data_IF_773570697638
#
_entry.id   IF_773570697638
#
_cell.length_a   1.000
_cell.length_b   1.000
_cell.length_c   1.000
_cell.angle_alpha   90.00
_cell.angle_beta   90.00
_cell.angle_gamma   90.00
#
_symmetry.space_group_name_H-M   'P 1'
#
loop_
_entity.id
_entity.type
_entity.pdbx_description
1 polymer ?
#
# COMPACT_ATOMS: atom_id res chain seq x y z
N UNK A 1 -49.07 -33.51 22.38
CA UNK A 1 -49.44 -32.79 20.90
C UNK A 1 -49.43 -31.47 19.68
N UNK A 2 -49.23 -31.97 18.50
CA UNK A 2 -48.74 -31.06 17.60
C UNK A 2 -47.17 -31.65 16.88
N UNK A 3 -47.40 -32.82 16.00
CA UNK A 3 -46.88 -32.78 14.77
C UNK A 3 -45.99 -32.36 13.41
N UNK A 4 -44.58 -33.74 13.35
CA UNK A 4 -44.18 -33.63 11.82
C UNK A 4 -43.38 -32.63 11.62
N UNK A 5 -42.57 -32.84 11.40
CA UNK A 5 -42.16 -33.11 9.44
C UNK A 5 -40.25 -33.28 9.67
N UNK A 6 -40.01 -34.76 9.19
CA UNK A 6 -38.78 -35.52 8.65
C UNK A 6 -38.62 -34.63 7.43
N UNK A 7 -37.43 -34.62 6.67
CA UNK A 7 -36.75 -34.71 5.09
C UNK A 7 -35.67 -35.13 5.49
N UNK A 8 -35.82 -36.49 4.73
CA UNK A 8 -34.27 -37.43 3.89
C UNK A 8 -33.69 -37.23 3.19
N UNK A 9 -32.32 -37.16 3.09
CA UNK A 9 -31.16 -37.14 1.78
C UNK A 9 -31.52 -38.51 0.81
N UNK A 10 -31.33 -38.13 -0.12
CA UNK A 10 -31.12 -39.69 -1.46
C UNK A 10 -29.73 -39.19 -2.42
N UNK A 11 -29.12 -40.60 -2.39
CA UNK A 11 -27.49 -40.66 -2.73
C UNK A 11 -28.14 -41.40 -3.78
N UNK A 12 -27.64 -41.09 -5.08
CA UNK A 12 -27.53 -41.98 -6.16
C UNK A 12 -26.26 -42.29 -6.87
N UNK A 13 -26.32 -43.89 -7.04
CA UNK A 13 -24.74 -44.15 -7.78
C UNK A 13 -25.21 -44.80 -9.22
N UNK A 14 -24.32 -44.42 -10.14
CA UNK A 14 -25.09 -45.35 -11.35
C UNK A 14 -23.67 -45.64 -12.30
N UNK A 15 -23.64 -47.28 -12.40
CA UNK A 15 -22.66 -47.63 -12.67
C UNK A 15 -22.08 -47.46 -14.32
N UNK A 16 -20.63 -48.14 -14.41
CA UNK A 16 -20.16 -48.11 -16.05
C UNK A 16 -20.53 -49.37 -16.54
N UNK A 17 -20.23 -49.40 -17.91
CA UNK A 17 -20.14 -50.31 -18.92
C UNK A 17 -19.46 -50.03 -19.78
N UNK A 18 -18.75 -51.42 -20.69
CA UNK A 18 -17.17 -51.41 -21.47
C UNK A 18 -18.14 -52.42 -22.40
N UNK A 19 -17.61 -52.04 -23.58
CA UNK A 19 -17.90 -52.94 -25.10
C UNK A 19 -16.31 -52.66 -25.37
N UNK A 20 -15.41 -54.45 -25.96
CA UNK A 20 -14.80 -54.19 -26.77
C UNK A 20 -14.78 -54.63 -27.74
N UNK A 21 -13.80 -54.46 -28.79
CA UNK A 21 -13.28 -55.59 -29.88
C UNK A 21 -13.54 -54.97 -31.21
N UNK A 22 -12.31 -55.08 -32.29
CA UNK A 22 -11.05 -55.27 -32.24
C UNK A 22 -10.32 -54.79 -33.92
N UNK A 23 -8.97 -54.86 -33.19
CA UNK A 23 -7.95 -54.54 -34.43
C UNK A 23 -7.81 -55.11 -35.84
N UNK A 24 -7.52 -54.26 -36.86
CA UNK A 24 -7.02 -54.66 -38.08
C UNK A 24 -5.82 -53.72 -38.95
N UNK A 25 -5.06 -54.21 -39.43
CA UNK A 25 -3.29 -54.01 -39.91
C UNK A 25 -3.13 -53.17 -40.55
N UNK A 26 -1.71 -51.96 -40.85
CA UNK A 26 -0.85 -52.12 -41.59
C UNK A 26 -0.97 -51.35 -42.57
N UNK A 27 -0.52 -50.24 -42.98
CA UNK A 27 0.88 -49.51 -42.32
C UNK A 27 1.02 -48.17 -43.54
N UNK A 28 2.01 -47.46 -43.42
CA UNK A 28 3.14 -46.29 -43.23
C UNK A 28 3.17 -44.80 -43.46
N UNK A 29 3.62 -44.14 -42.55
CA UNK A 29 4.33 -43.21 -43.13
C UNK A 29 3.75 -41.53 -43.54
N UNK A 30 3.70 -40.72 -42.57
CA UNK A 30 4.35 -39.10 -43.09
C UNK A 30 4.30 -38.35 -41.84
N UNK A 31 5.83 -37.98 -41.75
CA UNK A 31 6.14 -36.51 -40.85
C UNK A 31 4.49 -35.47 -40.22
N UNK A 32 4.84 -35.86 -39.50
CA UNK A 32 4.58 -34.40 -38.62
C UNK A 32 4.00 -34.08 -36.68
N UNK A 33 4.72 -34.04 -36.11
CA UNK A 33 4.34 -33.53 -34.47
C UNK A 33 3.97 -32.13 -35.13
N UNK A 34 3.37 -31.97 -34.82
CA UNK A 34 2.46 -30.49 -34.09
C UNK A 34 2.85 -30.35 -32.93
N UNK A 35 3.83 -29.84 -32.52
CA UNK A 35 3.59 -29.19 -31.23
C UNK A 35 3.33 -28.41 -31.22
N UNK A 36 1.99 -27.74 -30.91
CA UNK A 36 1.22 -27.06 -30.35
C UNK A 36 1.42 -26.48 -29.29
N UNK A 37 2.49 -26.24 -28.71
CA UNK A 37 3.07 -25.85 -27.13
C UNK A 37 2.83 -24.26 -27.28
N UNK A 38 1.25 -23.74 -26.77
CA UNK A 38 1.64 -22.28 -26.72
C UNK A 38 2.46 -21.87 -25.36
N UNK A 39 3.50 -22.14 -25.79
CA UNK A 39 4.84 -21.78 -24.71
C UNK A 39 4.70 -19.85 -24.11
N UNK A 40 3.69 -19.54 -23.78
CA UNK A 40 3.97 -17.89 -22.86
C UNK A 40 5.23 -17.81 -22.82
N UNK A 41 5.99 -16.80 -23.53
CA UNK A 41 7.34 -16.45 -23.73
C UNK A 41 7.35 -15.71 -22.42
N UNK A 42 8.34 -16.05 -21.38
CA UNK A 42 8.28 -15.58 -20.34
C UNK A 42 9.24 -14.70 -20.21
N UNK A 43 8.64 -13.98 -20.39
CA UNK A 43 9.51 -12.79 -20.66
C UNK A 43 11.01 -12.19 -19.97
N UNK A 44 12.24 -11.96 -20.58
CA UNK A 44 12.77 -11.94 -20.19
C UNK A 44 13.54 -10.69 -18.97
N UNK A 45 13.81 -10.56 -17.87
CA UNK A 45 13.78 -9.32 -17.14
C UNK A 45 15.11 -8.61 -17.01
N UNK A 46 16.16 -9.07 -17.50
CA UNK A 46 17.75 -8.61 -18.77
C UNK A 46 16.80 -7.76 -19.92
N UNK A 47 15.83 -8.61 -20.23
CA UNK A 47 15.27 -7.55 -21.58
C UNK A 47 14.58 -6.40 -21.41
N UNK A 48 13.36 -6.97 -20.46
CA UNK A 48 12.68 -5.83 -19.59
C UNK A 48 13.17 -4.75 -19.33
N UNK A 49 14.56 -4.72 -18.63
CA UNK A 49 15.40 -3.65 -17.70
C UNK A 49 16.22 -2.73 -19.01
N UNK A 50 16.55 -3.69 -19.61
CA UNK A 50 17.26 -2.56 -20.91
C UNK A 50 16.42 -2.00 -21.80
N UNK A 51 15.16 -2.50 -22.20
CA UNK A 51 14.40 -1.53 -23.44
C UNK A 51 13.83 -0.65 -22.39
N UNK A 52 13.18 -0.85 -20.85
CA UNK A 52 12.69 0.22 -19.94
C UNK A 52 12.95 0.75 -19.41
N UNK A 53 14.47 0.50 -18.87
CA UNK A 53 14.86 1.25 -17.52
C UNK A 53 16.26 1.78 -17.22
N UNK A 54 17.38 1.30 -18.41
CA UNK A 54 18.62 1.28 -18.08
C UNK A 54 19.26 2.45 -18.52
N UNK A 55 18.53 3.21 -19.45
CA UNK A 55 18.72 4.42 -19.53
C UNK A 55 18.54 5.36 -18.63
N UNK A 56 17.82 5.44 -17.90
CA UNK A 56 17.79 6.27 -16.35
C UNK A 56 18.52 5.96 -15.43
N UNK A 57 18.52 4.59 -15.28
CA UNK A 57 19.54 3.53 -14.10
C UNK A 57 20.69 3.43 -14.40
N UNK A 58 21.04 3.33 -15.31
CA UNK A 58 22.73 3.35 -16.01
C UNK A 58 23.16 5.23 -16.15
N UNK A 59 22.40 5.56 -16.67
CA UNK A 59 22.59 7.11 -17.19
C UNK A 59 22.53 8.01 -15.99
N UNK A 60 23.28 8.23 -14.67
CA UNK A 60 23.40 8.76 -14.06
C UNK A 60 22.46 9.65 -13.51
N UNK A 61 21.27 9.47 -13.97
CA UNK A 61 20.05 10.22 -13.56
C UNK A 61 19.50 10.57 -11.95
N UNK A 62 19.58 12.10 -11.57
CA UNK A 62 19.72 12.45 -10.58
C UNK A 62 18.23 11.31 -9.65
N UNK A 63 18.79 11.15 -8.27
CA UNK A 63 17.59 10.21 -7.46
C UNK A 63 17.16 8.44 -8.25
N UNK A 64 17.77 8.30 -9.45
CA UNK A 64 17.49 7.17 -10.28
C UNK A 64 18.91 6.53 -9.06
N UNK A 65 18.16 5.23 -8.17
CA UNK A 65 19.42 4.22 -8.18
C UNK A 65 20.13 3.72 -8.96
N UNK A 66 21.40 3.32 -9.19
CA UNK A 66 21.92 2.55 -9.75
C UNK A 66 21.57 0.83 -9.86
N UNK A 67 21.62 0.22 -10.86
CA UNK A 67 20.72 -0.94 -10.80
C UNK A 67 21.42 -2.06 -10.21
N UNK A 68 22.72 -1.94 -9.45
CA UNK A 68 23.62 -2.94 -8.62
C UNK A 68 22.84 -2.44 -7.41
N UNK A 69 22.22 -1.47 -7.02
CA UNK A 69 21.38 -0.81 -5.23
C UNK A 69 19.94 -2.16 -5.70
N UNK A 70 19.61 -2.52 -6.59
CA UNK A 70 18.47 -3.43 -6.61
C UNK A 70 18.35 -4.58 -5.83
N UNK A 71 19.63 -5.16 -6.07
CA UNK A 71 19.83 -6.54 -5.51
C UNK A 71 19.84 -6.01 -3.92
N UNK A 72 19.82 -4.76 -3.23
CA UNK A 72 19.28 -4.90 -2.23
C UNK A 72 18.38 -4.55 -1.53
N UNK A 73 17.50 -4.52 -2.35
CA UNK A 73 15.84 -3.75 -2.55
C UNK A 73 15.26 -5.46 -2.70
N UNK A 74 14.34 -5.56 -1.88
CA UNK A 74 13.41 -6.74 -2.29
C UNK A 74 12.31 -6.71 -3.27
N UNK A 75 11.95 -7.50 -3.85
CA UNK A 75 11.04 -8.10 -5.31
C UNK A 75 9.77 -6.76 -4.89
N UNK A 76 9.15 -7.04 -3.48
CA UNK A 76 8.20 -7.25 -3.66
C UNK A 76 8.18 -5.15 -3.56
N UNK A 77 9.13 -4.67 -3.30
CA UNK A 77 8.98 -3.31 -2.68
C UNK A 77 9.49 -2.60 -4.44
N UNK A 78 10.06 -3.39 -5.27
CA UNK A 78 10.76 -2.89 -6.58
C UNK A 78 9.10 -2.87 -7.73
N UNK A 79 8.69 -3.82 -7.44
CA UNK A 79 7.24 -4.33 -7.59
C UNK A 79 6.27 -3.05 -6.91
N UNK A 80 5.92 -3.08 -5.82
CA UNK A 80 5.15 -1.23 -5.52
C UNK A 80 5.61 -0.26 -6.02
N UNK A 81 6.71 -0.26 -6.23
CA UNK A 81 7.34 1.34 -6.41
C UNK A 81 6.84 1.55 -8.57
N UNK A 82 6.89 0.24 -9.10
CA UNK A 82 6.12 0.14 -10.02
C UNK A 82 4.66 0.81 -10.26
N UNK A 83 3.85 -0.39 -9.49
CA UNK A 83 2.15 -0.26 -9.27
C UNK A 83 2.28 0.82 -8.84
N UNK A 84 2.27 1.54 -7.93
CA UNK A 84 1.56 1.98 -7.04
C UNK A 84 2.79 3.42 -6.75
N UNK A 85 3.82 3.04 -7.04
CA UNK A 85 4.94 4.61 -6.64
C UNK A 85 5.39 4.96 -7.16
N UNK A 86 6.57 5.69 -7.06
CA UNK A 86 7.53 6.72 -7.85
C UNK A 86 7.82 6.33 -9.28
N UNK A 87 7.71 5.05 -9.73
CA UNK A 87 7.58 4.26 -10.81
C UNK A 87 6.83 3.88 -11.34
N UNK A 88 5.46 4.20 -11.31
CA UNK A 88 4.33 3.95 -12.00
C UNK A 88 3.90 4.50 -12.89
N UNK A 89 4.83 5.90 -13.83
CA UNK A 89 4.33 6.26 -14.97
C UNK A 89 5.45 5.64 -15.71
N UNK A 90 6.72 5.63 -15.42
CA UNK A 90 7.54 5.06 -16.49
C UNK A 90 7.31 3.55 -16.17
N UNK A 91 6.64 2.57 -15.51
CA UNK A 91 6.26 1.42 -16.07
C UNK A 91 5.33 1.30 -16.35
N UNK A 92 4.29 2.35 -17.05
CA UNK A 92 3.37 2.34 -17.27
C UNK A 92 3.13 1.27 -18.35
N UNK A 93 3.97 1.58 -19.60
CA UNK A 93 4.42 0.42 -20.67
C UNK A 93 3.86 -1.36 -20.08
N UNK A 94 4.14 -1.76 -18.99
CA UNK A 94 5.03 -2.83 -19.09
C UNK A 94 3.19 -3.68 -18.30
N UNK A 95 3.28 -4.65 -18.84
CA UNK A 95 1.72 -5.78 -18.01
C UNK A 95 2.26 -6.26 -16.44
N UNK A 96 1.27 -6.49 -15.57
CA UNK A 96 1.46 -7.03 -14.49
C UNK A 96 2.21 -7.98 -14.11
N UNK A 97 2.97 -8.99 -15.39
CA UNK A 97 3.58 -9.75 -15.01
C UNK A 97 4.85 -9.62 -15.41
N UNK A 98 5.21 -9.01 -16.34
CA UNK A 98 6.38 -7.93 -16.62
C UNK A 98 6.69 -7.44 -15.71
N UNK A 99 6.05 -6.24 -14.84
CA UNK A 99 6.54 -5.93 -13.90
C UNK A 99 6.96 -6.82 -12.58
N UNK A 100 6.55 -8.18 -12.80
CA UNK A 100 6.58 -9.21 -11.53
C UNK A 100 8.13 -9.91 -11.99
N UNK A 101 7.99 -9.44 -13.26
CA UNK A 101 9.32 -10.61 -13.40
C UNK A 101 10.79 -9.66 -13.68
N UNK A 102 10.26 -8.27 -13.87
CA UNK A 102 11.42 -7.22 -13.80
C UNK A 102 11.61 -7.08 -12.40
N UNK A 103 10.42 -7.13 -11.75
CA UNK A 103 11.46 -6.96 -9.89
C UNK A 103 11.86 -8.18 -10.06
N UNK A 104 11.54 -9.43 -9.25
CA UNK A 104 12.35 -10.77 -9.23
C UNK A 104 13.66 -10.59 -10.16
N UNK A 105 14.51 -10.19 -11.08
CA UNK A 105 15.55 -10.38 -11.95
C UNK A 105 16.24 -8.91 -11.26
N UNK A 106 15.71 -7.60 -11.35
CA UNK A 106 16.38 -6.95 -10.27
C UNK A 106 16.65 -7.14 -9.27
N UNK A 107 16.04 -7.50 -8.08
CA UNK A 107 16.28 -8.39 -6.55
C UNK A 107 17.26 -9.38 -6.92
N UNK A 108 17.39 -10.04 -8.09
CA UNK A 108 18.23 -11.37 -7.97
C UNK A 108 18.01 -12.38 -7.23
N UNK A 109 16.11 -12.41 -6.98
CA UNK A 109 16.09 -13.72 -6.10
C UNK A 109 14.20 -13.62 -6.98
N UNK A 110 14.44 -14.69 -6.71
CA UNK A 110 12.49 -15.10 -7.29
C UNK A 110 11.93 -14.82 -6.04
N UNK A 111 10.62 -14.17 -6.34
CA UNK A 111 9.75 -13.61 -5.41
C UNK A 111 9.51 -14.64 -4.58
N UNK A 112 9.89 -14.60 -2.98
CA UNK A 112 9.60 -15.77 -2.11
C UNK A 112 8.38 -15.05 -1.48
N UNK A 113 7.48 -16.15 -1.05
CA UNK A 113 6.54 -15.89 -0.25
C UNK A 113 6.63 -14.65 1.27
N UNK A 114 5.82 -14.00 1.71
CA UNK A 114 5.71 -12.92 2.32
C UNK A 114 6.65 -13.91 3.92
N UNK A 115 7.39 -13.59 4.37
CA UNK A 115 7.89 -14.26 5.69
C UNK A 115 6.44 -14.02 6.77
N UNK A 116 5.94 -14.74 7.21
CA UNK A 116 4.86 -14.98 8.35
C UNK A 116 5.14 -13.96 9.78
N UNK A 117 4.03 -13.36 9.36
CA UNK A 117 4.34 -12.76 11.16
C UNK A 117 4.00 -12.79 12.44
N UNK A 118 5.05 -12.56 13.17
CA UNK A 118 4.59 -13.40 14.58
C UNK A 118 2.74 -12.56 14.52
N UNK A 119 1.79 -13.77 14.98
CA UNK A 119 0.80 -13.56 15.22
C UNK A 119 0.80 -13.71 16.75
N UNK A 120 -0.24 -12.90 17.62
CA UNK A 120 -0.51 -13.02 18.97
C UNK A 120 -1.79 -14.48 19.15
N UNK A 121 -0.75 -14.94 20.29
CA UNK A 121 -1.82 -16.12 20.25
C UNK A 121 -3.39 -15.91 21.27
N UNK A 122 -3.30 -14.69 22.07
CA UNK A 122 -4.87 -14.47 22.58
C UNK A 122 -5.34 -13.18 21.68
N UNK A 123 -6.63 -13.23 21.79
CA UNK A 123 -7.26 -12.25 21.23
C UNK A 123 -7.01 -10.67 21.69
N UNK A 124 -7.27 -9.98 20.93
CA UNK A 124 -7.00 -8.79 21.34
C UNK A 124 -7.99 -7.84 22.09
N UNK A 125 -7.94 -7.12 23.46
CA UNK A 125 -8.60 -6.73 24.56
C UNK A 125 -9.71 -5.96 23.71
N UNK A 126 -10.76 -5.42 24.23
CA UNK A 126 -11.50 -4.57 23.86
C UNK A 126 -10.62 -3.24 24.68
N UNK A 127 -11.28 -2.03 23.50
CA UNK A 127 -10.21 -1.14 23.07
C UNK A 127 -11.52 0.25 24.08
N UNK A 128 -10.55 0.69 24.83
CA UNK A 128 -11.34 1.48 26.01
C UNK A 128 -11.17 3.03 24.73
N UNK A 129 -12.51 3.85 25.23
CA UNK A 129 -13.20 4.34 24.28
C UNK A 129 -12.06 6.23 24.49
N UNK A 130 -11.46 5.64 25.71
CA UNK A 130 -10.49 6.94 25.59
C UNK A 130 -9.08 6.18 26.84
N UNK A 131 -7.99 6.66 25.92
CA UNK A 131 -6.64 6.40 26.78
C UNK A 131 -6.09 7.42 27.29
N UNK A 132 -5.68 8.40 28.26
CA UNK A 132 -4.98 9.16 28.90
C UNK A 132 -3.54 9.70 28.27
N UNK A 133 -3.00 7.93 27.96
CA UNK A 133 -1.95 8.05 28.13
C UNK A 133 -1.25 7.77 26.48
N UNK A 134 -2.76 7.96 25.89
CA UNK A 134 -2.33 7.40 24.20
C UNK A 134 -1.46 8.49 23.37
N UNK A 135 -0.78 8.04 22.80
CA UNK A 135 0.13 8.91 21.46
C UNK A 135 -1.38 8.75 20.47
N UNK A 136 -2.08 9.65 20.26
CA UNK A 136 -3.22 9.46 19.43
C UNK A 136 -2.75 10.06 18.01
N UNK A 137 -1.85 9.71 17.08
CA UNK A 137 -1.42 9.83 16.21
C UNK A 137 0.00 11.00 16.17
N UNK A 138 0.02 11.78 15.11
CA UNK A 138 1.07 12.42 14.83
C UNK A 138 1.13 13.61 15.80
N UNK A 139 2.47 13.73 16.53
CA UNK A 139 2.45 15.26 17.86
C UNK A 139 1.60 14.59 19.37
N UNK A 140 1.42 13.10 18.99
CA UNK A 140 0.97 12.48 20.70
C UNK A 140 -0.68 12.84 20.95
N UNK A 141 -1.03 14.25 20.59
CA UNK A 141 -2.63 15.01 20.48
C UNK A 141 -2.11 16.09 19.80
N UNK A 142 -3.99 16.67 19.67
CA UNK A 142 -4.00 17.87 18.86
C UNK A 142 -3.26 19.05 19.42
N UNK A 143 -2.89 18.87 20.04
CA UNK A 143 -2.20 20.10 20.77
C UNK A 143 -0.12 20.46 19.94
N UNK A 144 -0.03 18.96 19.29
CA UNK A 144 1.01 18.47 19.02
C UNK A 144 2.33 18.88 19.26
N UNK A 145 2.66 18.34 20.66
CA UNK A 145 4.12 19.26 21.08
C UNK A 145 4.87 18.03 21.30
N UNK A 146 4.86 16.50 20.85
CA UNK A 146 5.53 15.47 21.31
C UNK A 146 6.13 15.17 22.52
N UNK A 147 5.43 15.52 23.31
CA UNK A 147 6.20 15.60 24.60
C UNK A 147 5.12 14.47 25.25
N UNK A 148 5.39 13.63 25.87
CA UNK A 148 4.93 12.37 27.26
C UNK A 148 5.57 12.90 28.38
N UNK A 149 4.87 13.40 29.37
CA UNK A 149 4.81 12.82 30.98
C UNK A 149 5.01 12.04 30.81
N UNK A 150 5.44 11.25 32.06
CA UNK A 150 5.11 9.78 32.72
C UNK A 150 5.93 8.63 32.36
N UNK A 151 6.61 8.73 31.52
CA UNK A 151 8.05 7.56 31.01
C UNK A 151 8.74 6.70 31.78
N UNK A 152 8.59 7.53 32.99
CA UNK A 152 9.30 6.64 34.14
C UNK A 152 10.50 6.61 33.61
N UNK A 153 11.40 7.18 32.75
CA UNK A 153 13.04 7.30 31.83
C UNK A 153 13.16 9.27 32.47
N UNK A 154 14.49 9.58 33.40
CA UNK A 154 15.38 10.70 33.46
C UNK A 154 16.28 10.35 32.89
N UNK A 155 17.35 12.00 33.22
CA UNK A 155 18.57 11.88 33.18
C UNK A 155 19.43 10.68 33.72
N UNK A 156 18.80 10.06 35.15
CA UNK A 156 19.32 9.20 36.17
C UNK A 156 19.63 8.23 35.86
N UNK A 157 18.44 7.80 34.72
CA UNK A 157 18.37 6.22 34.25
C UNK A 157 18.12 5.90 32.95
N UNK A 158 18.32 6.90 32.11
CA UNK A 158 17.98 6.78 30.96
C UNK A 158 19.03 5.82 30.33
N UNK A 159 20.59 5.87 30.65
CA UNK A 159 21.34 4.70 30.85
C UNK A 159 21.13 3.08 30.86
N UNK A 160 20.25 2.57 31.50
CA UNK A 160 19.47 1.54 31.79
C UNK A 160 18.65 1.17 31.10
N UNK A 161 18.42 1.97 29.98
CA UNK A 161 17.76 1.29 28.78
C UNK A 161 17.72 0.04 27.99
N UNK A 162 17.13 -0.62 27.86
CA UNK A 162 17.25 -2.18 27.12
C UNK A 162 16.22 -1.82 26.11
N UNK A 163 16.65 -2.87 24.60
CA UNK A 163 15.60 -3.70 24.16
C UNK A 163 14.88 -4.02 24.31
N UNK A 164 13.26 -4.14 24.63
CA UNK A 164 12.55 -5.03 24.77
C UNK A 164 11.68 -5.96 23.90
N UNK A 165 11.68 -5.67 22.53
CA UNK A 165 11.46 -6.50 21.72
C UNK A 165 11.63 -5.96 20.30
N UNK A 166 11.88 -6.33 19.09
CA UNK A 166 12.16 -5.50 17.59
C UNK A 166 10.85 -6.71 16.51
N UNK A 167 10.08 -5.30 16.38
CA UNK A 167 9.13 -6.27 14.91
C UNK A 167 9.97 -5.90 13.78
N UNK A 168 10.36 -6.83 12.76
CA UNK A 168 10.90 -6.43 11.73
C UNK A 168 9.70 -6.43 10.58
N UNK A 169 9.09 -5.21 9.77
CA UNK A 169 8.54 -4.58 8.62
C UNK A 169 9.12 -5.80 7.18
N UNK A 170 7.71 -7.03 7.07
CA UNK A 170 8.30 -7.75 5.49
C UNK A 170 8.47 -7.01 4.57
N UNK A 171 9.76 -6.84 4.30
CA UNK A 171 10.04 -6.45 2.63
C UNK A 171 9.97 -4.85 2.30
N UNK A 172 10.30 -4.30 4.29
CA UNK A 172 10.74 -2.69 3.98
C UNK A 172 12.20 -2.32 4.05
N UNK A 173 12.40 -1.55 3.52
CA UNK A 173 13.76 -0.95 3.76
C UNK A 173 13.43 0.81 4.62
N UNK A 174 12.58 0.95 4.93
CA UNK A 174 12.17 2.28 6.05
C UNK A 174 10.95 1.92 6.50
N UNK A 175 11.03 2.34 7.90
CA UNK A 175 10.01 2.37 8.49
C UNK A 175 9.87 3.99 8.71
N UNK A 176 8.72 4.87 7.92
CA UNK A 176 7.84 6.25 8.43
C UNK A 176 7.16 6.34 9.05
N UNK A 177 5.89 5.74 8.64
CA UNK A 177 5.10 5.78 9.83
C UNK A 177 5.18 5.78 11.49
N UNK A 178 4.61 6.90 11.88
CA UNK A 178 4.91 6.88 13.63
C UNK A 178 3.89 6.13 14.10
N UNK A 179 4.20 5.26 15.58
CA UNK A 179 3.37 4.58 15.60
C UNK A 179 2.12 5.51 16.47
N UNK A 180 0.89 5.24 16.93
CA UNK A 180 0.23 5.54 17.58
C UNK A 180 0.02 4.29 18.37
N UNK A 181 -0.16 4.86 19.65
CA UNK A 181 -0.26 3.87 21.04
C UNK A 181 -1.60 4.35 21.95
N UNK A 182 -2.34 3.20 21.99
CA UNK A 182 -3.55 3.34 22.16
C UNK A 182 -3.62 1.75 23.01
N UNK A 183 -4.42 2.01 24.61
CA UNK A 183 -4.54 1.08 25.48
C UNK A 183 -4.15 -0.50 25.18
N UNK A 184 -2.91 -0.65 25.07
CA UNK A 184 -1.72 -1.45 25.22
C UNK A 184 -1.60 -2.04 23.62
N UNK A 185 -1.90 -1.18 22.67
CA UNK A 185 -2.02 -1.43 21.43
C UNK A 185 -1.42 -0.51 20.91
N UNK A 186 -0.25 -0.95 19.86
CA UNK A 186 0.60 -0.11 18.50
C UNK A 186 0.48 -0.24 17.70
N UNK A 187 -0.55 0.77 16.57
CA UNK A 187 -0.73 0.85 15.45
C UNK A 187 0.11 1.51 14.50
N UNK A 188 0.59 1.06 13.55
CA UNK A 188 1.46 1.63 12.82
C UNK A 188 1.39 1.08 11.20
N UNK A 189 1.62 2.12 10.27
CA UNK A 189 1.67 1.47 9.09
C UNK A 189 3.36 1.73 8.11
N UNK A 190 3.20 0.56 6.95
CA UNK A 190 4.74 -0.02 6.21
C UNK A 190 4.71 0.70 4.90
N UNK A 191 5.75 0.05 4.46
CA UNK A 191 6.59 0.66 3.31
C UNK A 191 5.97 -0.13 2.13
N UNK A 192 5.11 -1.15 2.40
CA UNK A 192 4.66 -2.39 1.79
C UNK A 192 3.03 -1.83 1.77
N UNK A 193 2.27 -0.95 2.75
CA UNK A 193 1.07 -0.67 2.61
C UNK A 193 0.29 -1.75 3.53
N UNK A 194 1.10 -2.57 4.53
CA UNK A 194 0.01 -2.98 5.54
C UNK A 194 0.47 -2.11 6.86
N UNK A 195 -0.77 -2.45 7.54
CA UNK A 195 -0.80 -1.52 8.85
C UNK A 195 -0.84 -3.02 9.83
N UNK A 196 -0.68 -2.46 10.67
CA UNK A 196 -0.37 -3.99 12.09
C UNK A 196 -1.15 -2.87 13.06
N UNK A 197 -1.65 -3.90 14.23
CA UNK A 197 -2.07 -3.79 15.43
C UNK A 197 -0.88 -4.62 16.08
N UNK A 198 -0.52 -3.71 17.11
CA UNK A 198 1.18 -4.70 18.24
C UNK A 198 0.55 -4.48 19.08
N UNK A 199 0.83 -5.87 19.57
CA UNK A 199 1.12 -5.86 21.63
C UNK A 199 1.48 -4.94 21.74
N UNK A 200 1.63 -4.06 22.77
CA UNK A 200 2.77 -3.13 23.59
C UNK A 200 3.68 -4.09 24.03
N UNK A 201 3.00 -5.18 24.51
CA UNK A 201 4.07 -5.95 25.79
C UNK A 201 5.55 -7.30 25.25
N UNK A 202 4.62 -7.53 23.65
CA UNK A 202 5.80 -8.78 23.36
C UNK A 202 5.80 -8.14 21.64
N UNK A 203 4.89 -7.39 21.27
CA UNK A 203 5.24 -6.92 19.23
C UNK A 203 4.74 -7.76 18.76
N UNK A 204 3.81 -8.99 18.52
CA UNK A 204 2.59 -9.81 18.17
C UNK A 204 1.80 -9.03 17.82
N UNK A 205 1.31 -9.67 16.14
CA UNK A 205 0.81 -8.88 15.77
C UNK A 205 -0.87 -9.21 16.08
N UNK A 206 -1.53 -8.72 16.50
CA UNK A 206 -2.96 -9.25 16.75
C UNK A 206 -4.16 -9.22 15.67
N UNK A 207 -4.09 -7.89 14.73
CA UNK A 207 -4.40 -8.38 13.39
C UNK A 207 -3.38 -7.37 12.40
N UNK A 208 -3.82 -7.64 11.17
CA UNK A 208 -3.01 -7.31 9.79
C UNK A 208 -3.96 -6.51 8.63
N UNK A 209 -3.92 -5.01 8.01
CA UNK A 209 -4.57 -4.89 7.11
C UNK A 209 -4.00 -4.16 6.18
N UNK A 210 -4.30 -4.67 4.61
CA UNK A 210 -3.68 -4.38 3.79
C UNK A 210 -3.86 -3.02 2.97
N UNK A 211 -3.31 -1.82 3.03
CA UNK A 211 -4.03 -0.79 1.89
C UNK A 211 -3.77 -0.54 0.86
N UNK A 212 -2.98 -1.40 0.42
CA UNK A 212 -2.39 -2.01 -1.39
C UNK A 212 -1.32 -0.75 -1.50
N UNK A 213 -1.31 0.34 -1.10
CA UNK A 213 0.14 1.43 -1.59
C UNK A 213 0.70 1.58 0.04
N UNK A 214 1.99 2.60 -0.04
CA UNK A 214 2.59 2.24 1.21
C UNK A 214 2.10 3.45 2.02
N UNK A 215 2.02 3.19 3.73
CA UNK A 215 1.38 3.84 4.50
C UNK A 215 2.63 4.28 5.28
N UNK A 216 3.58 5.90 4.83
CA UNK A 216 4.50 6.57 5.33
C UNK A 216 3.78 7.68 6.65
N UNK A 217 2.92 7.88 6.56
CA UNK A 217 1.96 8.68 7.42
C UNK A 217 1.28 7.89 8.73
N UNK A 218 1.68 8.91 9.96
CA UNK A 218 0.83 8.36 11.14
C UNK A 218 -0.61 8.14 11.13
N UNK A 219 -1.31 7.16 11.85
CA UNK A 219 -3.01 7.06 11.58
C UNK A 219 -3.24 8.26 12.54
N UNK A 220 -4.53 8.36 12.81
CA UNK A 220 -5.71 8.83 13.34
C UNK A 220 -6.23 8.30 14.33
N UNK A 221 -6.63 8.03 15.28
CA UNK A 221 -8.15 7.56 16.12
C UNK A 221 -8.99 8.40 16.55
N UNK A 222 -10.14 7.47 16.35
CA UNK A 222 -11.40 8.26 17.06
C UNK A 222 -12.54 7.38 17.00
N UNK A 223 -13.68 8.04 17.80
CA UNK A 223 -15.07 7.28 18.08
C UNK A 223 -16.22 8.22 16.84
N UNK A 224 -16.28 7.13 16.37
CA UNK A 224 -17.70 7.24 15.28
C UNK A 224 -19.32 6.96 15.89
N UNK A 225 -19.75 7.91 15.95
CA UNK A 225 -21.30 7.96 16.77
C UNK A 225 -22.03 6.57 15.51
N UNK A 226 -22.49 5.42 16.43
CA UNK A 226 -22.92 4.47 16.38
C UNK A 226 -22.13 3.34 15.96
N UNK A 227 -21.08 3.29 16.43
CA UNK A 227 -19.63 1.96 16.27
C UNK A 227 -19.42 1.94 18.00
N UNK A 228 -19.12 1.09 18.76
CA UNK A 228 -19.10 1.02 19.95
C UNK A 228 -17.10 1.01 19.72
N UNK A 229 -16.43 0.18 18.90
CA UNK A 229 -15.17 0.21 18.55
C UNK A 229 -14.43 1.51 17.93
N UNK A 230 -13.80 2.29 18.52
CA UNK A 230 -12.99 3.10 17.91
C UNK A 230 -12.19 2.92 16.24
N UNK A 231 -12.16 4.15 15.42
CA UNK A 231 -11.85 3.65 14.37
C UNK A 231 -10.70 4.18 13.94
N UNK A 232 -9.73 4.32 13.40
CA UNK A 232 -8.41 4.34 12.40
C UNK A 232 -8.45 5.22 11.21
N UNK A 233 -7.66 6.38 11.12
CA UNK A 233 -7.84 6.79 9.64
C UNK A 233 -6.43 6.54 9.65
N UNK A 234 -6.53 7.01 7.92
CA UNK A 234 -4.70 6.85 7.60
C UNK A 234 -4.66 7.49 5.77
N UNK A 235 -4.06 7.46 5.27
CA UNK A 235 -3.51 8.16 3.88
C UNK A 235 -2.99 6.79 3.24
N UNK A 236 -2.81 6.14 2.28
CA UNK A 236 -1.57 5.91 1.09
C UNK A 236 -1.18 6.87 0.34
N UNK A 237 -0.37 6.26 -0.22
CA UNK A 237 0.69 6.95 -1.23
C UNK A 237 -0.18 6.59 -2.44
N UNK A 238 -1.02 6.53 -2.81
CA UNK A 238 -2.38 6.37 -3.67
C UNK A 238 -3.38 7.27 -3.61
N UNK A 239 -3.22 8.25 -3.09
CA UNK A 239 -4.14 9.05 -2.56
C UNK A 239 -5.88 8.75 -2.33
N UNK A 240 -5.53 7.33 -1.47
CA UNK A 240 -6.57 6.86 -0.72
C UNK A 240 -6.91 6.69 0.84
N UNK A 241 -7.86 7.56 1.62
CA UNK A 241 -8.29 7.39 2.74
C UNK A 241 -8.82 6.19 2.94
N UNK A 242 -8.28 5.53 4.44
CA UNK A 242 -8.66 4.52 4.64
C UNK A 242 -9.25 4.16 6.16
N UNK A 243 -10.64 3.70 6.55
CA UNK A 243 -10.67 4.02 7.96
C UNK A 243 -11.02 2.36 7.94
N UNK A 244 -10.27 2.08 9.71
CA UNK A 244 -10.43 0.54 9.47
C UNK A 244 -10.72 0.15 10.68
N UNK A 245 -12.00 -0.59 11.63
CA UNK A 245 -12.16 -0.74 12.84
C UNK A 245 -10.81 -0.92 13.65
N UNK A 246 -10.32 -0.37 14.84
CA UNK A 246 -8.77 -0.85 15.55
C UNK A 246 -9.37 -2.15 16.33
N UNK A 247 -10.62 -2.67 16.09
CA UNK A 247 -10.08 -4.18 17.51
C UNK A 247 -9.78 -5.28 16.31
N UNK A 248 -9.97 -5.23 15.00
CA UNK A 248 -10.41 -6.31 14.39
C UNK A 248 -9.34 -6.18 12.93
N UNK A 249 -9.07 -4.57 12.35
CA UNK A 249 -8.60 -4.34 11.01
C UNK A 249 -9.34 -4.09 9.71
N UNK A 250 -11.11 -4.41 10.16
CA UNK A 250 -12.04 -4.65 9.38
C UNK A 250 -12.13 -3.10 8.65
N UNK A 251 -12.10 -2.98 7.16
CA UNK A 251 -12.81 -2.21 6.38
C UNK A 251 -13.99 -1.59 6.62
N UNK A 252 -14.13 -0.56 7.65
CA UNK A 252 -15.37 0.84 7.72
C UNK A 252 -15.51 1.39 6.34
N UNK A 253 -14.62 2.28 5.92
CA UNK A 253 -14.89 2.85 4.39
C UNK A 253 -13.31 3.01 4.10
N UNK A 254 -13.81 3.27 2.36
CA UNK A 254 -12.20 4.03 2.11
C UNK A 254 -12.54 5.03 0.74
N UNK A 255 -11.96 5.94 0.37
CA UNK A 255 -12.04 7.22 -0.06
C UNK A 255 -11.14 7.31 -1.08
N UNK A 256 -11.18 7.84 -2.26
CA UNK A 256 -9.88 8.52 -2.97
C UNK A 256 -9.83 10.07 -2.94
N UNK A 257 -9.25 10.76 -2.55
CA UNK A 257 -9.02 12.35 -2.36
C UNK A 257 -8.33 12.94 -3.10
N UNK A 258 -7.44 11.81 -4.14
CA UNK A 258 -6.94 12.50 -5.02
C UNK A 258 -7.70 12.87 -6.65
N UNK A 259 -7.30 14.26 -6.80
CA UNK A 259 -7.61 14.52 -8.03
C UNK A 259 -7.23 14.05 -9.84
N UNK A 260 -5.55 14.23 -9.14
CA UNK A 260 -4.82 14.25 -9.99
C UNK A 260 -4.12 12.59 -9.94
N UNK A 261 -3.49 12.20 -11.39
CA UNK A 261 -3.36 10.69 -11.31
C UNK A 261 -1.84 10.39 -10.61
N UNK A 262 -1.08 11.69 -9.92
CA UNK A 262 0.27 11.49 -9.31
C UNK A 262 0.03 11.70 -7.73
N UNK A 263 -1.33 12.47 -7.74
CA UNK A 263 -1.65 12.71 -6.48
C UNK A 263 -1.10 11.67 -5.11
N UNK A 264 -1.04 12.44 -3.72
CA UNK A 264 -0.08 10.61 -2.90
C UNK A 264 -0.25 11.68 -2.08
N UNK A 265 -0.82 10.89 -0.65
CA UNK A 265 -0.67 11.31 1.20
C UNK A 265 0.60 10.95 1.52
N UNK A 266 1.22 11.94 1.97
CA UNK A 266 1.97 11.81 2.48
C UNK A 266 2.44 12.70 3.78
N UNK A 267 1.49 13.14 4.64
CA UNK A 267 0.89 13.73 5.62
C UNK A 267 0.00 13.15 6.25
N UNK A 268 -0.04 13.49 7.53
CA UNK A 268 -1.05 12.56 8.81
C UNK A 268 -2.46 12.91 8.55
N UNK A 269 -3.35 12.46 8.14
CA UNK A 269 -4.49 13.01 8.41
C UNK A 269 -4.80 12.88 9.85
N UNK A 270 -5.81 14.21 9.81
CA UNK A 270 -5.89 14.65 11.35
C UNK A 270 -7.66 14.25 11.36
N UNK A 271 -7.52 13.96 12.72
CA UNK A 271 -9.59 13.75 12.88
C UNK A 271 -9.66 15.27 13.88
N UNK A 272 -11.08 15.81 13.40
CA UNK A 272 -11.35 16.82 14.34
C UNK A 272 -12.77 17.28 14.28
N UNK A 273 -13.24 17.12 15.10
CA UNK A 273 -15.06 17.18 15.23
C UNK A 273 -15.48 16.41 13.89
N UNK A 274 -15.40 14.85 13.88
CA UNK A 274 -16.32 14.55 12.79
C UNK A 274 -15.44 14.43 11.45
N UNK A 275 -14.51 15.23 11.39
CA UNK A 275 -14.01 15.52 10.07
C UNK A 275 -12.83 14.78 9.70
N UNK A 276 -12.37 14.57 8.94
CA UNK A 276 -10.97 13.88 8.79
C UNK A 276 -10.19 14.91 8.25
N UNK A 277 -9.20 15.52 8.50
CA UNK A 277 -8.48 16.55 7.14
C UNK A 277 -7.29 16.06 6.55
N UNK A 278 -6.97 15.87 5.52
CA UNK A 278 -6.13 15.20 4.69
C UNK A 278 -5.12 16.14 3.71
N UNK A 279 -3.91 15.86 3.94
CA UNK A 279 -3.28 16.50 3.20
C UNK A 279 -2.88 16.28 1.98
N UNK A 280 -2.73 16.91 0.88
CA UNK A 280 -2.25 16.03 -0.46
C UNK A 280 -1.37 16.79 -1.26
N UNK A 281 -0.72 15.70 -1.62
CA UNK A 281 0.61 15.79 -1.90
C UNK A 281 0.85 15.47 -3.28
N UNK A 282 2.11 15.42 -4.26
CA UNK A 282 2.44 14.58 -5.36
C UNK A 282 3.77 14.20 -5.54
N UNK A 283 3.49 12.88 -6.45
CA UNK A 283 4.87 12.11 -7.36
C UNK A 283 4.85 13.12 -8.30
N UNK A 284 4.48 13.92 -9.00
CA UNK A 284 4.11 14.65 -10.88
C UNK A 284 5.75 14.68 -11.26
N UNK A 285 6.97 15.04 -9.94
CA UNK A 285 8.25 15.37 -9.97
C UNK A 285 8.25 14.46 -11.09
N UNK A 286 8.10 12.70 -10.57
CA UNK A 286 8.30 11.56 -11.05
C UNK A 286 8.05 10.95 -12.74
N UNK A 287 6.69 11.86 -12.64
CA UNK A 287 6.22 11.73 -14.51
C UNK A 287 6.82 12.45 -15.07
N UNK A 288 7.23 13.94 -14.54
CA UNK A 288 8.08 14.70 -15.39
C UNK A 288 9.57 14.77 -15.72
N UNK A 289 10.20 13.70 -15.34
CA UNK A 289 11.20 12.81 -15.47
C UNK A 289 11.19 12.63 -17.21
N UNK A 290 9.66 12.15 -17.88
CA UNK A 290 9.19 12.09 -19.01
C UNK A 290 9.84 13.42 -19.67
N UNK A 291 10.97 13.86 -20.95
CA UNK A 291 10.81 15.24 -21.21
C UNK A 291 9.79 15.44 -22.42
N UNK A 292 8.85 14.69 -22.55
CA UNK A 292 7.53 15.08 -23.63
C UNK A 292 6.15 15.40 -22.44
N UNK A 293 6.91 15.05 -21.27
CA UNK A 293 5.51 15.55 -20.40
C UNK A 293 5.25 16.98 -19.87
N UNK A 294 4.11 17.34 -20.48
CA UNK A 294 3.75 18.80 -20.03
C UNK A 294 3.26 18.44 -18.58
N UNK A 295 4.55 19.23 -18.00
CA UNK A 295 4.63 19.37 -16.58
C UNK A 295 4.32 21.34 -16.21
N UNK A 296 3.65 21.18 -15.30
CA UNK A 296 3.08 20.73 -13.86
C UNK A 296 1.17 20.86 -14.27
N UNK A 297 0.60 20.09 -13.56
CA UNK A 297 -0.72 20.69 -13.20
C UNK A 297 -1.13 19.82 -12.01
N UNK A 298 -0.45 18.96 -11.18
CA UNK A 298 -1.08 18.79 -9.49
C UNK A 298 -1.47 20.24 -9.37
N UNK A 299 -2.10 20.29 -8.36
CA UNK A 299 -2.99 21.07 -7.33
C UNK A 299 -2.93 20.22 -6.18
N UNK A 300 -2.02 20.68 -5.29
CA UNK A 300 -1.81 20.33 -3.49
C UNK A 300 -3.05 21.18 -2.98
N UNK A 301 -3.31 20.78 -1.87
CA UNK A 301 -4.59 21.06 -0.95
C UNK A 301 -4.67 19.92 0.29
N UNK A 302 -5.92 20.47 0.85
CA UNK A 302 -6.33 19.62 1.93
C UNK A 302 -7.81 19.32 1.76
N UNK A 303 -7.95 18.01 1.48
CA UNK A 303 -9.63 17.57 1.86
C UNK A 303 -9.89 17.34 3.15
N UNK A 304 -11.26 17.60 3.41
CA UNK A 304 -11.46 17.55 4.38
C UNK A 304 -12.75 16.11 4.00
N UNK A 305 -12.61 15.28 4.81
CA UNK A 305 -13.97 13.89 4.51
C UNK A 305 -14.83 13.88 5.52
N UNK A 306 -15.87 13.46 5.89
CA UNK A 306 -16.56 13.22 7.15
C UNK A 306 -15.85 11.56 7.28
N UNK A 307 -15.69 11.45 8.70
CA UNK A 307 -14.83 10.49 9.72
C UNK A 307 -16.26 9.24 9.42
N UNK A 308 -17.02 9.56 9.77
CA UNK A 308 -18.30 8.48 9.63
C UNK A 308 -17.89 7.51 8.23
N UNK A 309 -18.61 8.17 6.98
CA UNK A 309 -18.89 8.20 5.63
C UNK A 309 -17.58 7.59 4.73
N UNK A 310 -17.09 8.78 5.11
CA UNK A 310 -15.68 8.91 4.20
C UNK A 310 -15.84 9.34 2.91
N UNK A 311 -17.43 10.47 2.85
CA UNK A 311 -17.72 11.52 1.83
C UNK A 311 -17.12 13.04 2.17
N UNK A 312 -16.77 13.52 1.10
CA UNK A 312 -16.10 14.49 0.73
C UNK A 312 -16.83 15.56 1.12
N UNK A 313 -16.60 16.52 2.19
CA UNK A 313 -17.09 17.64 2.86
C UNK A 313 -16.56 18.89 1.95
N UNK A 314 -15.00 19.14 1.53
CA UNK A 314 -14.83 20.11 0.58
C UNK A 314 -12.75 19.53 0.34
N UNK A 315 -12.56 20.32 -0.57
CA UNK A 315 -11.44 20.60 -0.72
C UNK A 315 -11.18 22.29 -0.80
N UNK A 316 -9.74 22.11 -0.65
CA UNK A 316 -9.08 23.39 -0.41
C UNK A 316 -7.60 23.29 -1.18
N UNK A 317 -7.59 23.69 -2.50
CA UNK A 317 -6.14 23.91 -2.89
C UNK A 317 -5.43 25.33 -2.47
N UNK A 318 -3.93 25.24 -2.58
CA UNK A 318 -3.08 25.96 -2.30
C UNK A 318 -3.37 26.79 -3.09
N UNK A 319 -3.24 26.55 -4.54
CA UNK A 319 -3.08 27.37 -5.63
C UNK A 319 -4.81 27.21 -6.35
N UNK A 320 -5.72 28.12 -6.09
CA UNK A 320 -7.00 28.43 -6.76
C UNK A 320 -7.27 27.96 -8.06
N UNK A 321 -6.38 28.73 -8.82
CA UNK A 321 -6.12 28.19 -10.43
C UNK A 321 -5.61 27.06 -11.10
N UNK A 322 -6.22 26.66 -11.77
CA UNK A 322 -5.43 25.44 -12.73
C UNK A 322 -4.40 25.36 -13.25
N UNK A 323 -3.47 24.60 -13.72
CA UNK A 323 -2.64 24.58 -14.52
C UNK A 323 -2.98 25.03 -16.25
N UNK A 324 -2.58 26.16 -16.38
CA UNK A 324 -2.83 26.48 -17.79
C UNK A 324 -1.33 26.21 -18.75
N UNK A 325 -1.85 26.41 -19.88
CA UNK A 325 0.00 26.16 -21.05
C UNK A 325 0.17 27.71 -21.01
N UNK A 326 1.50 27.72 -20.47
CA UNK A 326 2.37 29.42 -20.64
C UNK A 326 2.28 29.69 -21.91
N UNK A 327 2.44 29.15 -22.77
CA UNK A 327 2.57 29.39 -24.43
C UNK A 327 4.26 29.14 -24.51
N UNK A 328 5.02 28.97 -23.26
CA UNK A 328 6.49 28.20 -23.48
C UNK A 328 6.25 26.58 -23.93
N UNK A 329 7.43 26.21 -24.14
CA UNK A 329 8.08 24.56 -24.35
C UNK A 329 9.07 24.81 -23.84
N UNK A 330 9.61 23.25 -23.00
CA UNK A 330 10.80 22.86 -22.71
C UNK A 330 11.62 22.36 -24.08
N UNK A 331 13.22 22.08 -23.91
CA UNK A 331 13.95 21.75 -25.16
C UNK A 331 13.88 20.93 -25.85
N UNK A 332 12.69 19.90 -25.06
CA UNK A 332 11.99 18.73 -26.28
C UNK A 332 10.35 18.82 -26.73
N UNK A 333 10.15 20.57 -27.07
CA UNK A 333 8.82 20.71 -27.00
C UNK A 333 7.50 20.41 -26.51
N UNK A 334 7.77 20.24 -25.50
CA UNK A 334 6.69 19.92 -24.29
C UNK A 334 5.65 21.02 -24.10
N UNK A 335 5.05 20.95 -24.10
CA UNK A 335 4.42 22.56 -23.24
C UNK A 335 4.69 22.59 -22.08
N UNK A 336 4.86 23.97 -20.98
CA UNK A 336 5.21 24.48 -20.28
C UNK A 336 3.53 24.49 -19.63
N UNK A 337 3.22 24.22 -18.34
CA UNK A 337 1.92 24.66 -17.26
C UNK A 337 2.53 25.37 -15.95
N UNK A 338 1.19 26.08 -16.09
CA UNK A 338 1.47 27.06 -14.25
C UNK A 338 0.40 27.85 -13.96
N UNK A 339 0.20 28.00 -13.12
CA UNK A 339 0.59 27.67 -11.70
C UNK A 339 0.67 26.05 -11.74
N UNK A 340 2.23 25.76 -11.11
CA UNK A 340 2.02 24.45 -11.09
C UNK A 340 1.85 24.51 -9.21
N UNK A 341 0.95 23.48 -8.39
CA UNK A 341 0.34 23.51 -7.78
C UNK A 341 1.58 23.24 -6.90
N UNK A 342 1.21 24.07 -5.23
CA UNK A 342 2.13 23.48 -4.25
C UNK A 342 1.74 22.53 -3.14
N UNK A 343 2.66 21.50 -2.91
CA UNK A 343 2.31 19.85 -2.29
C UNK A 343 1.63 20.45 -1.26
N UNK A 344 0.71 19.81 -0.35
CA UNK A 344 0.48 19.74 1.50
C UNK A 344 1.37 18.54 1.57
#
# INVERSE_FOLDING_TARGET
>A
MITVKNLTWRIGLMMAAAVFVPLANAAPASTGMSTDGATTEVADGMALYQEHCAACHDGQVPRAPHMITFSTIGADTILNAMNNGVMRAQASALSATERKVLAGFLAGEAMAPPKPILACADPMSELASSDAAAMQGWGGNAKNRRHSDGAGLDRNNVDQLALKWVFAYPGALRARSQPLVHDGVIFVGSQSGDIYALDLESGCAHWTYSAGAEVRSSLSLGLVPGRDDPVLYMGDFSATVHAIDASDGSLVWRASVGVHPDATITGSPKLHEGSLYVPISSSEWATAADPGYACCTFRGGVASVDAASGELNWRAHVIEEPAVETGETNPFGAARKGPAGAPV
#
